data_IF_297166051645
#
_entry.id   IF_297166051645
#
_cell.length_a   1.000
_cell.length_b   1.000
_cell.length_c   1.000
_cell.angle_alpha   90.00
_cell.angle_beta   90.00
_cell.angle_gamma   90.00
#
_symmetry.space_group_name_H-M   'P 1'
#
loop_
_entity.id
_entity.type
_entity.pdbx_description
1 polymer ?
#
# COMPACT_ATOMS: atom_id res chain seq x y z
N UNK A 1 7.19 19.09 -32.09
CA UNK A 1 8.20 17.67 -30.64
C UNK A 1 7.89 17.98 -29.31
N UNK A 2 8.41 19.41 -29.00
CA UNK A 2 8.39 19.54 -27.68
C UNK A 2 7.01 19.91 -26.57
N UNK A 3 6.50 20.84 -27.57
CA UNK A 3 4.88 20.53 -27.33
C UNK A 3 4.04 19.34 -27.06
N UNK A 4 4.00 17.92 -27.76
CA UNK A 4 3.83 16.84 -27.77
C UNK A 4 4.15 16.08 -26.27
N UNK A 5 5.51 16.26 -26.24
CA UNK A 5 5.92 15.83 -24.87
C UNK A 5 5.60 16.21 -24.02
N UNK A 6 5.51 17.76 -23.69
CA UNK A 6 5.32 17.92 -22.71
C UNK A 6 3.27 17.75 -22.49
N UNK A 7 2.43 17.75 -23.06
CA UNK A 7 1.41 17.14 -22.96
C UNK A 7 1.26 15.97 -22.82
N UNK A 8 2.09 14.86 -22.97
CA UNK A 8 1.88 13.64 -22.62
C UNK A 8 2.47 13.60 -21.05
N UNK A 9 3.66 14.49 -20.79
CA UNK A 9 3.81 14.32 -19.55
C UNK A 9 2.96 14.76 -18.48
N UNK A 10 2.37 15.62 -18.79
CA UNK A 10 1.18 16.15 -17.81
C UNK A 10 0.16 15.35 -17.86
N UNK A 11 -0.25 14.66 -18.84
CA UNK A 11 -1.32 13.62 -19.15
C UNK A 11 -1.18 12.46 -17.95
N UNK A 12 0.10 11.98 -18.30
CA UNK A 12 0.66 10.81 -17.79
C UNK A 12 0.73 11.01 -15.81
N UNK A 13 1.20 12.12 -15.70
CA UNK A 13 1.43 12.72 -14.23
C UNK A 13 -0.16 12.94 -14.00
N UNK A 14 -1.36 13.32 -14.39
CA UNK A 14 -2.68 13.48 -14.14
C UNK A 14 -3.19 11.79 -13.93
N UNK A 15 -3.04 11.11 -14.42
CA UNK A 15 -3.83 9.74 -15.00
C UNK A 15 -2.81 8.85 -13.34
N UNK A 16 -1.81 9.05 -13.16
CA UNK A 16 -1.15 8.56 -12.04
C UNK A 16 -1.40 9.02 -10.69
N UNK A 17 -1.99 10.05 -10.79
CA UNK A 17 -2.59 11.01 -9.21
C UNK A 17 -3.96 10.37 -9.16
N UNK A 18 -4.56 10.50 -10.18
CA UNK A 18 -6.17 9.53 -9.93
C UNK A 18 -6.01 7.62 -9.93
N UNK A 19 -4.77 7.50 -10.68
CA UNK A 19 -4.57 5.96 -9.89
C UNK A 19 -4.38 5.52 -8.69
N UNK A 20 -3.31 6.49 -7.73
CA UNK A 20 -2.95 6.86 -6.43
C UNK A 20 -4.66 7.04 -5.73
N UNK A 21 -5.19 7.94 -6.19
CA UNK A 21 -6.62 8.23 -5.44
C UNK A 21 -6.76 7.12 -5.84
N UNK A 22 -7.43 6.28 -6.88
CA UNK A 22 -8.35 5.00 -7.13
C UNK A 22 -7.94 4.31 -6.25
N UNK A 23 -6.76 3.57 -5.76
CA UNK A 23 -6.27 2.83 -4.92
C UNK A 23 -6.77 3.52 -3.65
N UNK A 24 -6.23 4.34 -3.24
CA UNK A 24 -6.26 5.16 -1.47
C UNK A 24 -7.73 5.06 -1.02
N UNK A 25 -9.04 5.26 -2.21
CA UNK A 25 -10.39 5.21 -1.94
C UNK A 25 -10.01 4.02 -1.57
N UNK A 26 -10.08 2.77 -2.52
CA UNK A 26 -10.66 1.45 -2.02
C UNK A 26 -9.90 0.76 -1.11
N UNK A 27 -8.79 1.14 -0.58
CA UNK A 27 -8.09 0.29 0.37
C UNK A 27 -8.64 0.59 1.85
N UNK A 28 -9.11 2.20 1.77
CA UNK A 28 -9.93 2.96 3.04
C UNK A 28 -10.77 1.88 3.07
N UNK A 29 -11.96 2.08 1.66
CA UNK A 29 -12.79 1.02 1.99
C UNK A 29 -13.01 -0.49 1.69
N UNK A 30 -12.05 -0.97 1.94
CA UNK A 30 -12.01 -2.80 2.26
C UNK A 30 -11.31 -2.50 3.92
N UNK A 31 -10.42 -1.82 4.42
CA UNK A 31 -10.57 -1.68 5.87
C UNK A 31 -11.59 -1.28 6.67
N UNK A 32 -12.50 -0.45 6.19
CA UNK A 32 -13.45 -0.18 6.66
C UNK A 32 -14.38 -1.58 6.58
N UNK A 33 -14.22 -1.97 5.10
CA UNK A 33 -15.38 -3.47 5.44
C UNK A 33 -14.97 -4.92 6.10
N UNK A 34 -13.95 -4.49 6.37
CA UNK A 34 -13.57 -6.10 7.52
C UNK A 34 -14.05 -5.79 8.58
N UNK A 35 -14.12 -4.52 9.06
CA UNK A 35 -14.97 -4.08 10.66
C UNK A 35 -16.30 -4.52 10.67
N UNK A 36 -17.22 -4.26 9.39
CA UNK A 36 -18.27 -4.69 9.37
C UNK A 36 -19.00 -5.89 9.39
N UNK A 37 -19.64 -6.17 10.36
CA UNK A 37 -20.87 -7.68 10.21
C UNK A 37 -21.55 -7.21 9.37
N UNK A 38 -21.36 -8.02 7.71
CA UNK A 38 -22.45 -7.98 7.13
C UNK A 38 -22.44 -9.58 6.35
N UNK A 39 -23.27 -9.75 5.73
CA UNK A 39 -23.64 -11.37 5.31
C UNK A 39 -22.33 -11.65 4.55
N UNK A 40 -21.77 -12.86 5.07
CA UNK A 40 -20.86 -13.46 3.93
C UNK A 40 -20.42 -13.59 2.64
N UNK A 41 -21.60 -13.46 2.21
CA UNK A 41 -21.30 -13.83 0.30
C UNK A 41 -21.16 -12.23 0.14
N UNK A 42 -22.01 -11.30 0.32
CA UNK A 42 -21.93 -9.94 0.02
C UNK A 42 -20.57 -9.06 0.70
N UNK A 43 -19.66 -9.40 1.56
CA UNK A 43 -18.62 -9.02 2.10
C UNK A 43 -17.35 -9.52 1.00
N UNK A 44 -17.25 -11.25 1.03
CA UNK A 44 -16.50 -11.20 0.16
C UNK A 44 -16.42 -11.10 -1.40
N UNK A 45 -17.32 -10.56 -2.26
CA UNK A 45 -17.37 -10.26 -3.28
C UNK A 45 -17.21 -8.73 -3.49
N UNK A 46 -17.75 -7.61 -2.16
CA UNK A 46 -16.93 -6.86 -2.33
C UNK A 46 -15.36 -6.33 -2.18
N UNK A 47 -15.09 -7.26 -1.32
CA UNK A 47 -13.46 -7.45 -0.94
C UNK A 47 -12.47 -7.52 -1.99
N UNK A 48 -13.46 -8.81 -2.90
CA UNK A 48 -12.52 -9.11 -4.16
C UNK A 48 -12.76 -7.49 -5.37
N UNK A 49 -13.89 -6.97 -5.45
CA UNK A 49 -14.27 -6.08 -6.39
C UNK A 49 -13.08 -4.71 -5.74
N UNK A 50 -13.06 -4.70 -4.20
CA UNK A 50 -12.20 -3.61 -4.34
C UNK A 50 -10.56 -3.89 -4.19
N UNK A 51 -10.22 -5.11 -4.00
CA UNK A 51 -8.76 -5.84 -4.23
C UNK A 51 -8.53 -5.34 -5.73
N UNK A 52 -9.55 -5.81 -6.87
CA UNK A 52 -9.12 -5.77 -7.93
C UNK A 52 -8.79 -4.73 -8.92
N UNK A 53 -9.63 -3.40 -8.12
CA UNK A 53 -9.32 -2.05 -8.29
C UNK A 53 -8.43 -1.26 -7.73
N UNK A 54 -7.51 -2.13 -6.88
CA UNK A 54 -6.54 -1.46 -6.20
C UNK A 54 -5.50 -2.16 -7.02
N UNK A 55 -5.66 -3.67 -7.46
CA UNK A 55 -4.69 -4.29 -8.72
C UNK A 55 -4.54 -3.40 -9.89
N UNK A 56 -5.87 -2.50 -10.83
CA UNK A 56 -5.45 -2.33 -11.51
C UNK A 56 -5.22 -0.58 -11.62
N UNK A 57 -5.01 0.00 -10.34
CA UNK A 57 -4.93 1.07 -10.15
C UNK A 57 -3.50 0.90 -9.64
N UNK A 58 -2.45 0.02 -9.54
CA UNK A 58 -1.20 -0.25 -9.35
C UNK A 58 -0.43 -0.42 -10.62
N UNK A 59 -1.37 -1.61 -11.32
CA UNK A 59 -0.83 -1.12 -12.84
C UNK A 59 -0.74 0.13 -13.50
N UNK A 60 -1.67 0.96 -13.30
CA UNK A 60 -1.67 2.30 -13.78
C UNK A 60 -0.61 3.19 -13.03
N UNK A 61 -0.44 2.72 -12.14
CA UNK A 61 0.78 3.82 -11.47
C UNK A 61 2.14 3.17 -12.18
N UNK A 62 2.64 1.80 -12.44
CA UNK A 62 3.54 1.19 -13.01
C UNK A 62 3.86 1.68 -14.28
N UNK A 63 2.36 1.53 -15.35
CA UNK A 63 2.43 2.26 -16.96
C UNK A 63 3.17 3.71 -16.75
N UNK A 64 1.77 4.43 -16.15
CA UNK A 64 1.95 5.93 -16.40
C UNK A 64 3.47 6.33 -15.52
N UNK A 65 4.06 5.68 -14.55
CA UNK A 65 5.10 5.90 -13.67
C UNK A 65 6.44 5.64 -14.46
N UNK A 66 6.54 4.78 -15.22
CA UNK A 66 7.55 4.36 -16.32
C UNK A 66 7.56 5.25 -17.27
N UNK A 67 6.32 5.66 -18.09
CA UNK A 67 6.09 6.26 -19.12
C UNK A 67 6.67 8.02 -19.12
N UNK A 68 6.54 8.54 -17.67
CA UNK A 68 6.86 9.47 -16.87
C UNK A 68 8.42 9.65 -17.37
N UNK A 69 8.85 8.24 -16.70
CA UNK A 69 10.23 8.28 -16.19
C UNK A 69 11.02 7.92 -17.49
N UNK A 70 10.49 7.47 -18.71
CA UNK A 70 10.77 7.24 -19.94
C UNK A 70 11.16 8.80 -20.95
N UNK A 71 9.90 9.90 -20.47
CA UNK A 71 10.00 11.25 -21.20
C UNK A 71 10.82 12.13 -20.66
N UNK A 72 11.41 11.76 -19.34
CA UNK A 72 11.96 12.38 -18.29
C UNK A 72 13.19 12.11 -18.49
N UNK A 73 13.65 11.22 -18.77
CA UNK A 73 15.14 10.69 -18.79
C UNK A 73 15.59 10.08 -20.06
N UNK A 74 15.00 8.94 -21.24
CA UNK A 74 14.82 8.78 -22.20
C UNK A 74 15.39 6.98 -21.56
N UNK A 75 15.05 6.78 -20.24
CA UNK A 75 15.28 5.29 -19.41
C UNK A 75 17.21 5.54 -19.56
N UNK A 76 17.85 6.72 -19.35
CA UNK A 76 19.09 6.70 -19.13
C UNK A 76 19.62 6.15 -18.40
N UNK A 77 20.66 4.88 -18.41
CA UNK A 77 20.79 4.67 -16.65
C UNK A 77 21.89 5.17 -15.69
N UNK A 78 22.43 6.23 -16.14
CA UNK A 78 23.27 7.33 -15.88
C UNK A 78 22.20 8.15 -15.01
N UNK A 79 21.16 8.87 -15.54
CA UNK A 79 20.45 9.69 -15.13
C UNK A 79 19.65 9.09 -13.84
N UNK A 80 19.23 8.12 -14.11
CA UNK A 80 18.31 7.07 -13.35
C UNK A 80 19.20 6.89 -11.86
N UNK A 81 20.17 6.32 -12.06
CA UNK A 81 20.84 5.78 -10.92
C UNK A 81 21.54 7.32 -10.22
N UNK A 82 21.59 8.50 -11.02
CA UNK A 82 21.96 9.03 -10.12
C UNK A 82 20.56 10.45 -8.90
N UNK A 83 19.62 9.72 -9.12
CA UNK A 83 18.27 10.21 -8.96
C UNK A 83 17.75 9.30 -7.78
N UNK A 84 17.95 10.15 -6.84
CA UNK A 84 17.79 8.63 -5.81
C UNK A 84 16.47 8.52 -4.89
N UNK A 85 15.87 10.07 -5.42
CA UNK A 85 14.16 10.13 -5.05
C UNK A 85 13.71 8.86 -5.85
N UNK A 86 13.74 9.14 -7.18
CA UNK A 86 13.48 8.09 -8.43
C UNK A 86 13.39 6.58 -7.99
N UNK A 87 14.58 6.00 -7.95
CA UNK A 87 15.00 5.17 -7.04
C UNK A 87 14.76 4.59 -6.33
N UNK A 88 14.28 5.09 -5.16
CA UNK A 88 13.16 4.73 -3.91
C UNK A 88 12.18 4.68 -4.15
N UNK A 89 11.26 5.59 -4.70
CA UNK A 89 10.12 5.47 -6.00
C UNK A 89 9.91 4.10 -6.33
N UNK A 90 11.06 3.73 -7.19
CA UNK A 90 11.15 2.29 -7.85
C UNK A 90 11.32 1.05 -7.04
N UNK A 91 11.86 1.36 -6.33
CA UNK A 91 11.81 0.25 -4.68
C UNK A 91 10.68 0.31 -4.06
N UNK A 92 10.08 1.26 -3.05
CA UNK A 92 8.88 1.16 -2.86
C UNK A 92 7.89 0.14 -3.60
N UNK A 93 7.75 1.27 -4.76
CA UNK A 93 6.26 0.45 -5.34
C UNK A 93 6.76 -0.92 -5.98
N UNK A 94 7.70 -1.40 -5.99
CA UNK A 94 8.59 -2.84 -6.59
C UNK A 94 7.89 -3.68 -4.61
N UNK A 95 8.31 -3.06 -3.93
CA UNK A 95 8.16 -4.11 -2.23
C UNK A 95 6.25 -3.82 -2.09
N UNK A 96 5.94 -2.65 -2.69
CA UNK A 96 4.12 -2.68 -2.80
C UNK A 96 3.67 -4.12 -3.83
N UNK A 97 4.36 -3.98 -4.45
CA UNK A 97 3.54 -4.95 -5.70
C UNK A 97 4.02 -6.22 -5.22
N UNK A 98 5.20 -6.62 -4.74
CA UNK A 98 5.42 -7.91 -3.97
C UNK A 98 4.61 -8.42 -2.85
N UNK A 99 4.18 -7.39 -2.05
CA UNK A 99 3.43 -7.61 -0.81
C UNK A 99 2.21 -7.64 -1.32
N UNK A 100 1.15 -6.87 -2.48
CA UNK A 100 0.18 -6.86 -2.92
C UNK A 100 -0.26 -8.82 -3.48
N UNK A 101 1.15 -9.22 -3.70
CA UNK A 101 0.89 -10.25 -3.89
C UNK A 101 0.58 -11.63 -2.59
N UNK A 102 1.23 -11.24 -1.83
CA UNK A 102 1.17 -11.47 -0.35
C UNK A 102 -0.16 -11.53 -0.19
N UNK A 103 -0.86 -10.50 0.11
CA UNK A 103 -1.99 -10.06 0.16
C UNK A 103 -3.16 -11.05 -0.87
N UNK A 104 -3.31 -10.98 -1.82
CA UNK A 104 -4.33 -11.39 -2.44
C UNK A 104 -4.27 -13.45 -2.48
N UNK A 105 -3.30 -13.56 -2.05
CA UNK A 105 -2.79 -15.39 -1.87
C UNK A 105 -3.06 -15.79 -0.20
N UNK A 106 -2.49 -14.66 1.17
CA UNK A 106 -2.89 -15.19 2.29
C UNK A 106 -3.86 -14.50 2.99
N UNK A 107 -4.21 -13.08 2.46
CA UNK A 107 -4.92 -12.35 3.61
C UNK A 107 -6.26 -12.36 3.35
N UNK A 108 -6.46 -11.80 2.00
CA UNK A 108 -7.90 -12.06 1.09
C UNK A 108 -8.65 -13.23 1.47
N UNK A 109 -8.30 -14.18 1.20
CA UNK A 109 -8.93 -15.36 1.45
C UNK A 109 -8.96 -15.52 3.29
N UNK A 110 -8.29 -15.50 4.12
CA UNK A 110 -8.52 -15.62 5.70
C UNK A 110 -9.36 -14.57 5.79
N UNK A 111 -9.36 -13.10 5.25
CA UNK A 111 -10.85 -12.09 5.77
C UNK A 111 -12.01 -12.58 4.98
N UNK A 112 -11.92 -13.31 3.90
CA UNK A 112 -13.87 -13.89 3.60
C UNK A 112 -14.12 -14.67 4.91
N UNK A 113 -13.50 -15.54 5.48
CA UNK A 113 -13.94 -16.79 6.40
C UNK A 113 -13.73 -15.81 7.78
N UNK A 114 -15.37 -15.60 8.71
CA UNK A 114 -15.08 -14.70 9.73
C UNK A 114 -14.51 -15.49 10.92
N UNK A 115 -14.16 -17.09 10.58
CA UNK A 115 -14.05 -17.96 11.81
C UNK A 115 -12.75 -17.46 12.04
N UNK A 116 -11.78 -17.35 11.18
CA UNK A 116 -10.11 -16.96 10.77
C UNK A 116 -9.77 -15.61 11.35
N UNK A 117 -10.35 -14.81 11.52
CA UNK A 117 -10.64 -13.17 12.34
C UNK A 117 -9.69 -13.50 13.74
N UNK A 118 -9.28 -14.20 14.49
CA UNK A 118 -8.14 -14.16 15.22
C UNK A 118 -6.93 -14.76 14.83
N UNK A 119 -6.90 -15.76 13.74
CA UNK A 119 -5.91 -16.39 13.21
C UNK A 119 -5.24 -15.13 12.83
N UNK A 120 -6.12 -13.74 11.84
CA UNK A 120 -5.40 -12.86 11.41
C UNK A 120 -4.51 -12.26 12.04
N UNK A 121 -4.48 -11.84 13.45
CA UNK A 121 -3.87 -11.17 14.39
C UNK A 121 -2.45 -11.95 14.58
N UNK A 122 -1.86 -13.33 13.30
CA UNK A 122 -0.65 -13.81 13.82
C UNK A 122 -0.04 -12.74 12.79
N UNK A 123 1.50 -12.88 13.42
CA UNK A 123 2.44 -11.89 13.25
C UNK A 123 2.78 -11.99 11.34
N UNK A 124 2.61 -12.79 10.87
CA UNK A 124 2.64 -12.47 9.47
C UNK A 124 2.21 -12.04 8.75
N UNK A 125 0.86 -12.11 9.15
CA UNK A 125 -0.60 -11.00 8.42
C UNK A 125 -0.45 -9.97 8.88
N UNK A 126 0.06 -9.87 10.40
CA UNK A 126 0.47 -8.28 10.83
C UNK A 126 1.37 -7.38 10.23
N UNK A 127 2.26 -8.69 9.17
CA UNK A 127 3.68 -7.80 8.45
C UNK A 127 3.51 -7.11 7.42
N UNK A 128 2.25 -8.21 6.70
CA UNK A 128 1.33 -8.11 5.41
C UNK A 128 1.17 -6.38 5.53
N UNK A 129 0.35 -6.52 6.38
CA UNK A 129 -0.60 -5.24 6.82
C UNK A 129 0.10 -3.90 7.01
N UNK A 130 1.24 -3.82 7.93
CA UNK A 130 2.77 -2.56 7.85
C UNK A 130 2.65 -2.52 6.63
N UNK A 131 3.48 -3.60 5.89
CA UNK A 131 3.98 -3.18 4.45
C UNK A 131 3.40 -2.18 3.26
N UNK A 132 2.03 -2.82 3.73
CA UNK A 132 1.36 -2.84 2.49
C UNK A 132 0.53 -1.09 3.35
N UNK A 133 0.31 -0.49 4.46
CA UNK A 133 -0.12 0.82 4.63
C UNK A 133 0.83 1.60 4.31
N UNK A 134 2.22 1.46 5.33
CA UNK A 134 3.38 2.46 5.53
C UNK A 134 3.60 2.67 3.82
N UNK A 135 3.83 1.80 2.81
CA UNK A 135 4.26 1.23 1.45
C UNK A 135 3.89 2.39 0.31
N UNK A 136 2.53 2.29 0.92
CA UNK A 136 1.43 3.48 0.17
C UNK A 136 1.26 5.04 0.59
N UNK A 137 1.26 5.00 2.29
CA UNK A 137 1.52 6.33 2.34
C UNK A 137 3.23 7.22 2.71
N UNK A 138 4.05 6.45 1.97
CA UNK A 138 5.36 6.61 1.80
C UNK A 138 5.54 7.22 0.12
N UNK A 139 5.04 6.07 -0.64
CA UNK A 139 4.37 6.09 -2.15
C UNK A 139 4.24 7.89 -2.13
N UNK A 140 2.89 8.17 -1.47
CA UNK A 140 2.61 9.45 -1.37
C UNK A 140 3.35 10.97 -0.99
N UNK A 141 4.11 10.58 0.22
CA UNK A 141 5.22 11.33 0.58
C UNK A 141 6.46 11.33 -0.54
N UNK A 142 6.46 10.52 -0.97
CA UNK A 142 7.76 10.59 -2.50
C UNK A 142 7.48 11.27 -3.90
N UNK A 143 5.82 11.24 -3.61
CA UNK A 143 5.23 12.42 -4.42
C UNK A 143 5.68 14.08 -4.22
N UNK A 144 5.50 14.23 -3.24
CA UNK A 144 5.71 15.82 -2.51
C UNK A 144 7.07 16.19 -2.36
N UNK A 145 7.91 14.77 -1.66
CA UNK A 145 9.43 15.24 -1.03
C UNK A 145 10.32 15.67 -1.99
N UNK A 146 10.02 16.86 -2.90
CA UNK A 146 10.98 17.24 -3.98
C UNK A 146 12.07 17.93 -3.05
N UNK A 147 11.84 18.58 -2.07
CA UNK A 147 12.74 19.58 -1.28
C UNK A 147 13.45 18.64 -0.42
N UNK A 148 13.45 17.81 -0.27
CA UNK A 148 14.26 16.72 0.44
C UNK A 148 15.48 15.97 -0.07
N UNK A 149 15.36 16.23 -1.92
CA UNK A 149 16.21 15.24 -2.82
C UNK A 149 17.83 16.14 -2.83
N UNK A 150 17.67 17.12 -2.11
CA UNK A 150 19.08 18.26 -2.12
C UNK A 150 19.76 17.39 -0.82
N UNK A 151 18.90 17.40 -0.01
CA UNK A 151 19.58 16.74 1.33
C UNK A 151 19.60 15.18 1.43
N UNK A 152 18.80 14.55 0.95
CA UNK A 152 18.57 13.15 0.70
C UNK A 152 19.00 12.43 -0.39
N UNK A 153 20.05 11.06 -0.42
CA UNK A 153 20.39 10.56 -1.33
C UNK A 153 19.35 9.30 -1.29
N UNK A 154 19.66 8.46 -2.34
CA UNK A 154 18.89 7.03 -2.11
C UNK A 154 18.81 6.34 -0.82
N UNK A 155 19.90 5.91 0.35
CA UNK A 155 19.94 6.02 1.27
C UNK A 155 19.21 6.85 2.25
N UNK A 156 19.30 7.89 2.58
CA UNK A 156 18.47 8.72 3.29
C UNK A 156 16.73 8.24 2.94
N UNK A 157 16.50 8.05 1.33
CA UNK A 157 15.15 7.63 0.92
C UNK A 157 14.75 6.60 1.83
N UNK A 158 15.60 5.55 1.60
CA UNK A 158 15.61 4.17 1.83
C UNK A 158 15.36 4.20 3.52
N UNK A 159 16.32 4.65 4.32
CA UNK A 159 16.56 4.52 5.44
C UNK A 159 15.10 5.15 6.38
N UNK A 160 14.36 6.17 5.72
CA UNK A 160 13.32 6.72 6.25
C UNK A 160 12.58 5.94 6.07
N UNK A 161 12.29 5.22 4.93
CA UNK A 161 11.32 4.19 4.57
C UNK A 161 10.98 2.59 5.65
N UNK A 162 12.39 2.52 5.86
CA UNK A 162 12.77 1.54 6.95
C UNK A 162 12.35 1.79 8.62
N UNK A 163 13.08 3.52 8.67
CA UNK A 163 12.07 3.44 10.01
C UNK A 163 10.78 3.43 10.32
N UNK A 164 9.91 4.31 9.08
CA UNK A 164 8.28 4.37 8.77
C UNK A 164 8.32 2.60 9.20
N UNK A 165 8.49 1.34 8.61
CA UNK A 165 8.19 0.35 9.05
C UNK A 165 8.40 -0.26 9.96
N UNK A 166 9.76 0.25 10.60
CA UNK A 166 10.02 -0.51 11.99
C UNK A 166 9.27 0.69 13.12
N UNK A 167 8.79 1.48 13.06
CA UNK A 167 7.65 2.45 13.49
C UNK A 167 6.37 1.81 13.64
N UNK A 168 5.75 1.47 12.52
CA UNK A 168 4.93 1.13 12.44
C UNK A 168 4.19 -0.62 12.87
N UNK A 169 5.08 -1.24 12.41
CA UNK A 169 5.68 -2.52 13.57
C UNK A 169 5.51 -2.45 15.26
N UNK A 170 6.10 -1.82 15.50
CA UNK A 170 6.11 -1.56 16.86
C UNK A 170 5.08 -1.59 17.45
N UNK A 171 4.37 -0.29 16.88
CA UNK A 171 3.20 0.74 17.37
C UNK A 171 1.83 -0.86 17.11
N UNK A 172 2.13 -1.61 15.78
CA UNK A 172 1.25 -2.80 15.98
C UNK A 172 1.18 -4.05 16.88
N UNK A 173 2.57 -4.50 17.03
CA UNK A 173 2.95 -5.79 17.65
C UNK A 173 2.15 -5.15 19.68
N UNK A 174 3.21 -3.66 19.99
CA UNK A 174 2.72 -3.68 21.63
C UNK A 174 1.67 -2.96 21.76
N UNK A 175 0.86 -2.08 20.69
CA UNK A 175 -0.43 -1.50 20.96
C UNK A 175 -1.41 -2.00 20.84
N UNK A 176 -1.48 -2.41 18.94
CA UNK A 176 -2.80 -2.34 18.25
C UNK A 176 -3.12 -3.94 18.38
N UNK A 177 -2.30 -5.37 18.29
CA UNK A 177 -2.50 -6.56 18.44
C UNK A 177 -3.08 -7.05 20.25
N UNK A 178 -2.49 -6.73 20.82
CA UNK A 178 -2.85 -6.58 22.29
C UNK A 178 -3.98 -6.34 22.45
N UNK A 179 -4.78 -4.93 21.98
CA UNK A 179 -5.93 -4.25 22.14
C UNK A 179 -7.08 -5.32 21.39
N UNK A 180 -6.92 -5.39 20.10
CA UNK A 180 -7.96 -6.20 19.22
C UNK A 180 -7.94 -7.68 19.75
N UNK A 181 -6.85 -8.06 20.51
CA UNK A 181 -7.28 -9.85 21.32
C UNK A 181 -8.20 -9.84 22.31
N UNK A 182 -7.72 -8.65 23.32
CA UNK A 182 -8.85 -8.18 24.78
C UNK A 182 -10.25 -7.81 23.85
N UNK A 183 -10.27 -7.11 22.69
CA UNK A 183 -11.77 -6.73 22.60
C UNK A 183 -12.76 -7.69 21.85
N UNK A 184 -11.80 -8.91 21.16
CA UNK A 184 -12.58 -9.96 20.91
C UNK A 184 -12.66 -10.79 22.21
N UNK A 185 -11.89 -11.28 22.79
CA UNK A 185 -12.57 -11.91 23.71
C UNK A 185 -13.41 -11.99 24.71
N UNK A 186 -13.91 -10.32 25.43
CA UNK A 186 -14.99 -10.02 25.80
C UNK A 186 -16.56 -10.42 25.13
N UNK A 187 -16.94 -10.19 23.80
CA UNK A 187 -18.14 -11.88 23.38
C UNK A 187 -18.37 -12.93 23.87
N UNK A 188 -17.14 -13.33 23.59
CA UNK A 188 -16.96 -15.18 24.01
C UNK A 188 -17.16 -15.08 25.51
N UNK A 189 -16.32 -14.40 26.30
CA UNK A 189 -17.00 -14.31 27.64
C UNK A 189 -18.54 -14.23 27.95
N UNK A 190 -19.23 -13.17 27.46
CA UNK A 190 -20.48 -12.71 27.81
C UNK A 190 -21.45 -14.05 27.78
N UNK A 191 -21.12 -14.91 26.33
CA UNK A 191 -21.83 -15.76 25.93
C UNK A 191 -21.77 -16.93 26.68
N UNK A 192 -20.55 -17.06 27.06
CA UNK A 192 -20.38 -18.47 28.43
C UNK A 192 -21.02 -18.44 29.65
N UNK A 193 -20.96 -16.60 30.10
CA UNK A 193 -22.19 -16.41 31.41
C UNK A 193 -23.57 -16.02 31.63
N UNK A 194 -24.07 -16.33 30.63
CA UNK A 194 -25.56 -16.76 29.81
C UNK A 194 -25.91 -17.43 29.58
#
# INVERSE_FOLDING_TARGET
MKLFLDVTRIAMIYLHIISMLAAAVSIVMLDFLVFKERGYVFLAQMIHKLATIVLIALLGLWVTGLTVIGVDTGFDPNIIAHNGKLLAKLAVVTILSINGIAVHLYVLPRLAHTDQRVAMLDMFTLSIGVVSAVSWGYAAFLGIAKALTPHLGLSGFIGLYLLAIACAWIIVVTIIRPRLLKLRQLPERRAVLS
#
